data_IF_800768255003
#
_entry.id   IF_800768255003
#
_cell.length_a   1.000
_cell.length_b   1.000
_cell.length_c   1.000
_cell.angle_alpha   90.00
_cell.angle_beta   90.00
_cell.angle_gamma   90.00
#
_symmetry.space_group_name_H-M   'P 1'
#
loop_
_entity.id
_entity.type
_entity.pdbx_description
1 polymer ?
#
# COMPACT_ATOMS: atom_id res chain seq x y z
N UNK A 1 -3.41 26.80 -20.76
CA UNK A 1 -4.04 25.41 -21.11
C UNK A 1 -5.11 24.99 -19.76
N UNK A 2 -6.52 24.95 -20.88
CA UNK A 2 -7.37 24.12 -20.19
C UNK A 2 -7.45 23.00 -19.34
N UNK A 3 -7.48 22.68 -18.06
CA UNK A 3 -7.56 21.67 -17.40
C UNK A 3 -8.69 20.98 -17.68
N UNK A 4 -8.73 19.41 -18.39
CA UNK A 4 -9.62 19.20 -18.28
C UNK A 4 -10.18 17.92 -16.94
N UNK A 5 -11.55 18.03 -17.14
CA UNK A 5 -12.50 17.75 -15.87
C UNK A 5 -11.71 16.72 -15.08
N UNK A 6 -11.71 15.78 -13.77
CA UNK A 6 -11.45 14.76 -13.76
C UNK A 6 -12.18 13.54 -14.14
N UNK A 7 -12.00 12.47 -14.50
CA UNK A 7 -13.10 11.27 -14.56
C UNK A 7 -12.28 10.03 -14.37
N UNK A 8 -13.37 9.16 -14.22
CA UNK A 8 -12.86 8.00 -14.10
C UNK A 8 -12.30 7.49 -15.34
N UNK A 9 -11.27 6.56 -15.58
CA UNK A 9 -10.73 6.14 -16.95
C UNK A 9 -10.42 4.78 -16.38
N UNK A 10 -10.22 4.07 -15.07
CA UNK A 10 -10.67 2.45 -14.66
C UNK A 10 -10.89 2.44 -13.56
N UNK A 11 -11.06 0.98 -13.62
CA UNK A 11 -11.61 0.41 -11.75
C UNK A 11 -10.63 -1.09 -11.05
N UNK A 12 -10.22 -0.98 -10.38
CA UNK A 12 -9.54 -2.26 -9.79
C UNK A 12 -10.10 -2.57 -8.74
N UNK A 13 -10.57 -3.76 -8.59
CA UNK A 13 -10.79 -4.88 -7.68
C UNK A 13 -9.16 -4.68 -6.54
N UNK A 14 -9.29 -4.30 -5.33
CA UNK A 14 -8.15 -4.46 -5.02
C UNK A 14 -8.10 -5.51 -3.43
N UNK A 15 -9.44 -5.55 -3.38
CA UNK A 15 -9.54 -6.49 -1.76
C UNK A 15 -10.58 -5.32 -0.78
N UNK A 16 -11.10 -6.13 0.54
CA UNK A 16 -11.89 -5.35 1.29
C UNK A 16 -11.07 -4.61 2.18
N UNK A 17 -11.71 -3.00 2.80
CA UNK A 17 -11.17 -2.39 3.13
C UNK A 17 -9.60 -1.33 2.66
N UNK A 18 -9.78 -0.91 1.32
CA UNK A 18 -8.72 -0.17 1.15
C UNK A 18 -8.69 1.10 1.85
N UNK A 19 -7.33 1.50 2.04
CA UNK A 19 -7.50 2.57 3.48
C UNK A 19 -6.10 4.19 2.63
N UNK A 20 -4.80 3.41 2.90
CA UNK A 20 -3.94 4.40 2.44
C UNK A 20 -3.35 4.56 0.68
N UNK A 21 -3.48 4.92 -0.01
CA UNK A 21 -2.87 4.62 -1.47
C UNK A 21 -1.62 5.75 -1.74
N UNK A 22 -0.83 4.95 -2.90
CA UNK A 22 0.67 5.48 -3.01
C UNK A 22 0.70 5.38 -4.41
N UNK A 23 1.55 6.19 -4.86
CA UNK A 23 2.37 5.94 -6.63
C UNK A 23 3.34 5.78 -6.32
N UNK A 24 4.36 5.05 -7.28
CA UNK A 24 6.26 5.01 -7.07
C UNK A 24 6.66 6.07 -8.15
N UNK A 25 7.47 6.97 -7.52
CA UNK A 25 8.26 7.86 -8.04
C UNK A 25 8.31 7.62 -9.74
N UNK A 26 8.29 6.69 -10.33
CA UNK A 26 8.32 6.34 -11.82
C UNK A 26 7.07 6.30 -12.28
N UNK A 27 6.08 6.43 -11.52
CA UNK A 27 4.28 5.94 -11.98
C UNK A 27 3.95 5.05 -12.18
N UNK A 28 4.98 3.83 -12.27
CA UNK A 28 4.53 2.58 -13.11
C UNK A 28 3.78 1.66 -11.56
N UNK A 29 4.01 1.73 -10.78
CA UNK A 29 3.50 0.99 -9.73
C UNK A 29 2.42 2.36 -8.80
N UNK A 30 1.79 1.50 -8.41
CA UNK A 30 0.39 2.06 -6.85
C UNK A 30 0.89 0.63 -6.19
N UNK A 31 0.48 1.26 -4.66
CA UNK A 31 0.27 0.52 -3.57
C UNK A 31 -0.92 0.67 -2.73
N UNK A 32 -1.88 -0.03 -2.65
CA UNK A 32 -3.11 0.22 -1.37
C UNK A 32 -3.17 -0.78 -0.18
N UNK A 33 -3.00 0.15 0.90
CA UNK A 33 -2.99 -1.07 2.02
C UNK A 33 -4.68 -1.61 2.07
N UNK A 34 -4.61 -2.28 2.67
CA UNK A 34 -5.86 -3.29 2.51
C UNK A 34 -6.24 -3.99 4.04
N UNK A 35 -7.28 -3.50 4.52
CA UNK A 35 -7.59 -3.94 6.22
C UNK A 35 -7.87 -5.34 6.10
N UNK A 36 -8.85 -6.06 5.25
CA UNK A 36 -9.34 -7.24 5.39
C UNK A 36 -9.51 -8.16 6.46
N UNK A 37 -10.43 -6.80 7.71
CA UNK A 37 -11.33 -6.58 8.59
C UNK A 37 -9.89 -6.92 9.99
N UNK A 38 -8.88 -6.62 9.39
CA UNK A 38 -7.97 -6.61 10.86
C UNK A 38 -8.05 -5.47 12.08
N UNK A 39 -8.98 -5.35 11.67
CA UNK A 39 -9.67 -3.79 12.79
C UNK A 39 -10.98 -4.42 13.24
N UNK A 40 -11.69 -5.32 13.21
CA UNK A 40 -12.77 -6.08 13.38
C UNK A 40 -12.96 -7.19 14.00
N UNK A 41 -12.39 -7.63 15.55
CA UNK A 41 -12.23 -8.76 15.64
C UNK A 41 -13.43 -9.94 16.17
N UNK A 42 -14.31 -9.15 16.21
CA UNK A 42 -15.73 -9.85 16.07
C UNK A 42 -16.38 -10.12 15.43
N UNK A 43 -15.83 -9.53 13.86
CA UNK A 43 -16.48 -9.65 12.75
C UNK A 43 -16.13 -11.24 12.23
N UNK A 44 -17.51 -11.79 11.56
CA UNK A 44 -16.66 -13.31 10.71
C UNK A 44 -15.65 -12.72 9.60
N UNK A 45 -15.99 -12.10 8.68
CA UNK A 45 -14.15 -11.74 8.17
C UNK A 45 -13.01 -11.05 8.43
N UNK A 46 -13.01 -11.45 9.77
CA UNK A 46 -12.12 -10.88 10.43
C UNK A 46 -10.46 -11.71 10.47
N UNK A 47 -9.27 -10.82 9.55
CA UNK A 47 -8.13 -11.74 9.28
C UNK A 47 -7.16 -10.75 10.58
N UNK A 48 -6.14 -11.42 10.87
CA UNK A 48 -5.29 -10.56 12.36
C UNK A 48 -4.49 -9.81 11.68
N UNK A 49 -3.93 -10.15 10.00
CA UNK A 49 -3.06 -9.21 9.54
C UNK A 49 -4.09 -8.41 7.70
N UNK A 50 -3.46 -7.30 7.42
CA UNK A 50 -3.96 -6.97 6.83
C UNK A 50 -3.20 -6.99 5.28
N UNK A 51 -3.14 -6.26 4.28
CA UNK A 51 -2.23 -6.84 3.20
C UNK A 51 -1.99 -5.51 2.54
N UNK A 52 -0.87 -5.12 2.08
CA UNK A 52 -0.74 -4.65 0.62
C UNK A 52 -0.84 -4.87 -1.03
N UNK A 53 -1.78 -4.41 -1.48
CA UNK A 53 -2.35 -4.48 -2.97
C UNK A 53 -1.33 -3.67 -4.17
N UNK A 54 -0.46 -4.49 -4.73
CA UNK A 54 0.26 -3.92 -5.75
C UNK A 54 -0.38 -4.18 -7.06
N UNK A 55 -0.38 -2.39 -7.55
CA UNK A 55 -0.87 -2.07 -8.73
C UNK A 55 -0.03 -1.81 -9.75
N UNK A 56 -0.18 -2.33 -11.26
CA UNK A 56 0.91 -1.53 -12.28
C UNK A 56 0.02 -0.91 -13.28
N UNK A 57 0.60 0.37 -12.88
CA UNK A 57 0.08 1.04 -14.26
C UNK A 57 0.94 1.41 -15.48
N UNK A 58 -0.23 1.12 -16.71
CA UNK A 58 0.23 0.93 -17.91
C UNK A 58 -0.69 1.80 -18.78
N UNK A 59 -0.15 3.64 -18.95
CA UNK A 59 -0.59 4.57 -19.52
C UNK A 59 -2.44 4.08 -18.67
N UNK A 60 -3.24 4.03 -18.97
CA UNK A 60 -4.39 5.01 -18.98
C UNK A 60 -5.35 3.50 -18.13
N UNK A 61 -4.65 2.31 -18.20
CA UNK A 61 -5.13 0.76 -17.63
C UNK A 61 -4.17 0.47 -16.47
N UNK A 62 -4.69 0.33 -15.36
CA UNK A 62 -4.10 -0.14 -14.31
C UNK A 62 -4.90 -1.47 -13.72
N UNK A 63 -3.46 -2.46 -13.33
CA UNK A 63 -4.05 -4.24 -13.27
C UNK A 63 -3.58 -4.55 -11.55
N UNK A 64 -4.40 -4.91 -11.34
CA UNK A 64 -3.38 -5.92 -9.60
C UNK A 64 -2.51 -6.69 -10.20
N UNK A 65 -1.01 -6.30 -9.82
CA UNK A 65 -0.16 -7.72 -10.11
C UNK A 65 -0.43 -8.83 -8.17
N UNK A 66 -0.64 -8.19 -7.42
CA UNK A 66 -0.37 -8.98 -6.00
C UNK A 66 -0.26 -8.55 -5.23
N UNK A 67 -0.96 -9.33 -3.91
CA UNK A 67 -1.61 -8.82 -2.84
C UNK A 67 -0.17 -9.72 -1.92
N UNK A 68 0.15 -8.83 -0.82
CA UNK A 68 1.48 -8.93 0.29
C UNK A 68 0.92 -9.27 0.88
N UNK A 69 0.50 -10.40 2.09
CA UNK A 69 0.45 -10.12 3.42
C UNK A 69 1.12 -9.09 4.26
N UNK A 70 0.79 -8.13 5.15
CA UNK A 70 1.74 -7.48 5.99
C UNK A 70 1.10 -7.38 7.38
N UNK A 71 1.36 -6.26 8.57
CA UNK A 71 0.75 -6.44 9.26
C UNK A 71 -0.74 -6.25 9.92
N UNK A 72 -1.16 -5.79 11.29
CA UNK A 72 -2.74 -5.44 11.24
C UNK A 72 -3.08 -4.57 10.91
N UNK A 73 -4.72 -3.76 10.81
CA UNK A 73 -4.59 -2.41 10.29
C UNK A 73 -3.52 -1.63 9.70
N UNK A 74 -3.32 -1.91 8.49
CA UNK A 74 -2.61 -1.35 7.55
C UNK A 74 -2.97 -0.33 7.13
N UNK A 75 -2.32 1.03 7.20
CA UNK A 75 -2.93 2.22 7.33
C UNK A 75 -1.85 2.91 6.19
N UNK A 76 -0.80 3.09 6.51
CA UNK A 76 0.42 3.95 6.03
C UNK A 76 0.38 3.11 4.90
N UNK A 77 1.10 3.88 3.62
CA UNK A 77 2.07 3.55 2.53
C UNK A 77 2.59 4.70 1.83
N UNK A 78 4.19 4.15 1.23
CA UNK A 78 4.48 5.04 0.38
C UNK A 78 5.89 4.33 0.00
N UNK A 79 6.67 4.77 -1.08
CA UNK A 79 7.51 4.06 -1.93
C UNK A 79 8.82 5.42 -0.70
N UNK A 80 10.29 4.92 -1.05
CA UNK A 80 11.49 5.41 -1.20
C UNK A 80 11.61 6.50 -2.07
N UNK A 81 12.04 7.63 -2.02
CA UNK A 81 12.00 8.53 -2.92
C UNK A 81 12.63 7.97 -4.53
N UNK A 82 13.55 6.70 -4.10
CA UNK A 82 14.33 6.33 -5.65
C UNK A 82 13.33 4.77 -5.88
N UNK A 83 12.32 4.66 -5.10
CA UNK A 83 11.57 3.65 -5.64
C UNK A 83 12.02 2.46 -5.68
N UNK A 84 13.06 2.35 -4.94
CA UNK A 84 13.72 0.79 -4.56
C UNK A 84 12.61 0.02 -3.57
N UNK A 85 12.26 0.69 -2.34
CA UNK A 85 11.30 0.06 -1.42
C UNK A 85 10.20 0.69 -0.97
N UNK A 86 9.14 0.17 -0.47
CA UNK A 86 8.03 0.33 -0.84
C UNK A 86 7.53 -0.03 1.06
N UNK A 87 7.53 0.94 2.22
CA UNK A 87 7.11 0.82 3.48
C UNK A 87 5.73 1.06 3.68
N UNK A 88 4.84 -0.14 4.42
CA UNK A 88 3.39 -0.25 4.04
C UNK A 88 3.12 -0.33 6.75
N UNK A 89 2.57 0.89 6.99
CA UNK A 89 2.61 0.71 8.40
C UNK A 89 1.64 -0.17 8.80
N UNK A 90 1.82 -1.10 9.86
CA UNK A 90 0.87 -1.52 10.54
C UNK A 90 0.43 -1.21 11.65
N UNK A 91 -1.18 -0.62 11.45
CA UNK A 91 -0.95 0.11 12.80
C UNK A 91 -0.98 -0.39 14.54
N UNK A 92 -1.76 -1.73 14.39
CA UNK A 92 -2.09 -2.46 15.37
C UNK A 92 -0.11 -3.07 16.03
N UNK A 93 1.00 -3.23 14.76
CA UNK A 93 1.74 -3.74 15.09
C UNK A 93 3.09 -2.60 15.52
N UNK A 94 2.59 -1.19 15.34
CA UNK A 94 3.41 -0.22 15.55
C UNK A 94 4.89 -0.73 14.76
N UNK A 95 4.79 -0.96 13.75
CA UNK A 95 6.10 -1.01 13.06
C UNK A 95 5.91 -0.86 11.35
N UNK A 96 6.76 -0.85 10.75
CA UNK A 96 6.69 -0.79 8.94
C UNK A 96 6.62 -2.32 8.99
N UNK A 97 6.30 -2.66 7.63
CA UNK A 97 6.72 -3.86 6.66
C UNK A 97 7.51 -2.42 5.50
N UNK A 98 8.37 -3.95 5.73
CA UNK A 98 9.82 -3.40 4.81
C UNK A 98 9.43 -4.06 3.37
N UNK A 99 8.87 -3.75 2.05
CA UNK A 99 8.84 -4.37 0.87
C UNK A 99 10.12 -3.89 -0.26
N UNK A 100 10.59 -4.96 -0.58
CA UNK A 100 11.58 -4.33 -1.81
C UNK A 100 10.74 -4.53 -2.93
N UNK A 101 11.21 -3.27 -3.96
CA UNK A 101 10.67 -3.05 -5.09
C UNK A 101 11.93 -3.12 -6.24
N UNK A 102 11.57 -4.39 -7.29
CA UNK A 102 12.60 -4.50 -8.41
C UNK A 102 11.68 -4.19 -9.94
N UNK A 103 11.70 -3.51 -10.39
CA UNK A 103 10.92 -3.09 -11.70
C UNK A 103 9.02 -3.28 -11.04
N UNK A 104 8.70 -3.80 -11.44
CA UNK A 104 7.43 -4.28 -10.96
C UNK A 104 7.15 -5.62 -10.20
N UNK A 105 8.05 -6.34 -9.56
CA UNK A 105 8.40 -7.16 -8.86
C UNK A 105 8.43 -6.71 -7.52
N UNK A 106 7.48 -7.04 -6.20
CA UNK A 106 7.14 -6.50 -5.00
C UNK A 106 7.72 -7.41 -4.05
N UNK A 107 8.70 -7.65 -3.30
CA UNK A 107 8.78 -8.79 -1.93
C UNK A 107 8.89 -8.28 -0.66
N UNK A 108 8.32 -8.62 0.14
CA UNK A 108 8.45 -9.10 1.75
C UNK A 108 9.64 -8.81 1.90
N UNK A 109 10.78 -8.27 2.33
CA UNK A 109 12.25 -8.44 2.97
C UNK A 109 11.88 -9.25 3.92
N UNK A 110 11.22 -9.25 4.79
CA UNK A 110 10.81 -9.99 6.51
C UNK A 110 11.15 -8.87 7.64
N UNK A 111 12.10 -7.69 6.99
CA UNK A 111 12.43 -6.89 7.92
C UNK A 111 11.49 -6.20 8.37
N UNK A 112 11.22 -5.39 9.18
CA UNK A 112 10.24 -4.43 9.82
C UNK A 112 11.37 -3.60 10.72
N UNK A 113 10.56 -2.56 10.99
CA UNK A 113 11.05 -1.13 11.71
C UNK A 113 9.73 -0.66 12.90
N UNK A 114 10.52 -0.97 13.44
CA UNK A 114 9.59 -0.78 15.09
C UNK A 114 9.48 0.52 15.58
N UNK A 115 8.24 0.95 15.99
CA UNK A 115 8.26 2.41 15.97
C UNK A 115 7.26 2.22 17.77
N UNK A 116 7.99 3.38 18.49
CA UNK A 116 7.29 3.61 19.30
C UNK A 116 5.59 3.93 19.50
N UNK A 117 4.97 4.48 17.90
CA UNK A 117 3.46 4.48 18.40
C UNK A 117 3.23 4.01 17.22
N UNK A 118 1.68 4.52 16.51
CA UNK A 118 1.19 3.61 16.21
C UNK A 118 1.20 4.66 14.26
N UNK A 119 1.54 3.77 13.27
CA UNK A 119 1.49 4.55 12.21
C UNK A 119 0.22 4.66 11.57
N UNK A 120 -0.45 5.61 11.27
CA UNK A 120 -1.33 6.16 10.57
C UNK A 120 -1.63 6.35 9.31
N UNK A 121 -0.56 7.40 8.76
CA UNK A 121 -0.34 7.62 7.42
C UNK A 121 1.57 8.21 7.22
N UNK A 122 2.16 8.03 6.49
CA UNK A 122 3.35 8.07 5.65
C UNK A 122 3.14 8.83 4.43
N UNK A 123 4.59 9.85 4.75
CA UNK A 123 4.85 10.59 3.34
C UNK A 123 5.93 10.66 3.15
N UNK A 124 6.68 10.84 1.60
CA UNK A 124 8.04 11.02 1.70
C UNK A 124 8.79 12.35 1.51
N UNK A 125 9.34 13.33 2.07
CA UNK A 125 9.76 14.57 2.13
C UNK A 125 9.98 14.80 0.55
N UNK A 126 9.24 15.65 -0.24
CA UNK A 126 9.94 16.06 -1.53
C UNK A 126 11.23 16.51 -1.78
N UNK A 127 12.48 16.09 -2.46
CA UNK A 127 14.03 16.53 -2.42
C UNK A 127 14.05 17.94 -3.07
#
# INVERSE_FOLDING_TARGET
MEAQPPRVIDRVIVGDGPEGLTVSPKGNLAAAAILRGSNMKSSYFYNRNGSVAVLRIDGKKVSLIKGIEVGGLPEAVCFTPDGRYLYVGNYLDSDFSILRVDGTEVTDTGKRLKLSGHPASARISPR
#
